data_IF_270561483817
#
_entry.id   IF_270561483817
#
_cell.length_a   1.000
_cell.length_b   1.000
_cell.length_c   1.000
_cell.angle_alpha   90.00
_cell.angle_beta   90.00
_cell.angle_gamma   90.00
#
_symmetry.space_group_name_H-M   'P 1'
#
loop_
_entity.id
_entity.type
_entity.pdbx_description
1 polymer ?
#
# COMPACT_ATOMS: atom_id res chain seq x y z
N UNK A 1 -4.94 -32.36 26.93
CA UNK A 1 -4.69 -31.65 25.47
C UNK A 1 -6.09 -30.84 24.93
N UNK A 2 -6.26 -29.68 24.37
CA UNK A 2 -7.16 -29.11 24.61
C UNK A 2 -7.40 -30.11 23.26
N UNK A 3 -9.14 -29.89 23.04
CA UNK A 3 -9.79 -30.90 21.86
C UNK A 3 -9.97 -29.79 20.31
N UNK A 4 -8.59 -29.67 19.67
CA UNK A 4 -8.29 -29.88 18.48
C UNK A 4 -9.65 -29.25 17.42
N UNK A 5 -10.20 -30.39 17.64
CA UNK A 5 -11.32 -30.74 17.00
C UNK A 5 -12.37 -29.23 17.44
N UNK A 6 -12.56 -28.56 18.61
CA UNK A 6 -13.42 -27.78 19.31
C UNK A 6 -12.46 -26.46 18.80
N UNK A 7 -11.38 -26.42 18.76
CA UNK A 7 -10.91 -25.41 18.41
C UNK A 7 -10.76 -25.38 16.84
N UNK A 8 -10.55 -25.85 16.41
CA UNK A 8 -10.77 -25.76 15.14
C UNK A 8 -12.57 -25.25 14.36
N UNK A 9 -13.20 -26.22 14.92
CA UNK A 9 -14.51 -25.28 14.31
C UNK A 9 -14.88 -23.99 15.19
N UNK A 10 -14.16 -24.02 17.04
CA UNK A 10 -14.47 -22.57 16.88
C UNK A 10 -13.85 -21.32 16.68
N UNK A 11 -12.58 -21.43 16.06
CA UNK A 11 -11.87 -20.28 15.47
C UNK A 11 -11.93 -20.87 13.56
N UNK A 12 -12.37 -21.65 13.54
CA UNK A 12 -12.62 -21.58 11.70
C UNK A 12 -11.36 -21.67 10.97
N UNK A 13 -10.49 -22.85 11.72
CA UNK A 13 -8.83 -23.02 10.92
C UNK A 13 -8.91 -24.48 11.02
N UNK A 14 -8.50 -25.04 10.39
CA UNK A 14 -8.14 -26.50 9.59
C UNK A 14 -7.23 -26.87 10.85
N UNK A 15 -7.51 -28.57 11.79
CA UNK A 15 -6.79 -29.00 12.54
C UNK A 15 -5.58 -29.00 12.29
N UNK A 16 -5.15 -29.03 10.96
CA UNK A 16 -3.22 -29.30 11.22
C UNK A 16 -2.95 -27.91 10.68
N UNK A 17 -3.15 -26.17 11.20
CA UNK A 17 -3.15 -25.30 11.02
C UNK A 17 -2.43 -24.80 12.76
N UNK A 18 -3.03 -25.89 13.73
CA UNK A 18 -2.83 -26.03 15.08
C UNK A 18 -1.73 -26.73 15.22
N UNK A 19 -0.75 -27.77 14.87
CA UNK A 19 -0.29 -28.54 14.44
C UNK A 19 1.38 -28.04 13.45
N UNK A 20 0.81 -27.18 13.03
CA UNK A 20 2.08 -26.37 12.00
C UNK A 20 3.50 -25.96 12.79
N UNK A 21 4.28 -25.42 12.58
CA UNK A 21 5.30 -24.83 13.35
C UNK A 21 4.34 -22.92 13.67
N UNK A 22 4.84 -22.59 15.05
CA UNK A 22 4.82 -21.25 15.66
C UNK A 22 4.69 -20.68 14.16
N UNK A 23 3.50 -19.27 14.41
CA UNK A 23 3.30 -18.32 13.40
C UNK A 23 4.28 -17.48 13.30
N UNK A 24 5.02 -16.70 12.49
CA UNK A 24 5.58 -15.36 12.65
C UNK A 24 5.56 -14.22 13.47
N UNK A 25 6.00 -13.78 14.18
CA UNK A 25 5.63 -12.79 15.63
C UNK A 25 6.07 -11.81 14.75
N UNK A 26 4.71 -10.57 14.26
CA UNK A 26 5.05 -9.51 14.26
C UNK A 26 5.49 -8.33 15.01
N UNK A 27 6.44 -7.43 15.27
CA UNK A 27 6.30 -6.69 16.20
C UNK A 27 5.79 -5.66 16.09
N UNK A 28 4.87 -5.22 16.47
CA UNK A 28 3.68 -4.42 16.35
C UNK A 28 4.45 -2.39 16.19
N UNK A 29 5.81 -2.42 16.65
CA UNK A 29 6.44 -1.27 16.24
C UNK A 29 6.83 -1.25 14.83
N UNK A 30 7.40 -2.37 14.13
CA UNK A 30 7.45 -2.93 13.05
C UNK A 30 6.52 -2.24 11.81
N UNK A 31 5.20 -1.92 12.29
CA UNK A 31 4.37 -1.70 11.00
C UNK A 31 4.27 -0.76 11.15
N UNK A 32 4.44 0.18 10.07
CA UNK A 32 3.63 1.59 9.98
C UNK A 32 2.62 1.65 9.92
N UNK A 33 1.80 2.45 10.66
CA UNK A 33 0.24 2.05 10.26
C UNK A 33 -0.27 3.81 10.32
N UNK A 34 -0.58 4.34 9.47
CA UNK A 34 -0.88 6.01 9.38
C UNK A 34 -1.67 6.68 10.31
N UNK A 35 -2.89 5.79 10.96
CA UNK A 35 -3.41 6.44 12.16
C UNK A 35 -3.35 5.43 13.28
N UNK A 36 -2.08 5.53 13.88
CA UNK A 36 -1.29 4.33 15.13
C UNK A 36 -2.53 4.86 16.41
N UNK A 37 -2.34 5.91 16.58
CA UNK A 37 -3.23 6.76 17.64
C UNK A 37 -4.58 7.13 17.55
N UNK A 38 -5.20 6.45 16.92
CA UNK A 38 -6.83 6.11 16.76
C UNK A 38 -7.50 4.84 16.41
N UNK A 39 -6.46 3.97 15.94
CA UNK A 39 -6.73 2.65 15.98
C UNK A 39 -7.06 1.61 16.92
N UNK A 40 -7.92 1.00 17.04
CA UNK A 40 -8.24 0.18 18.22
C UNK A 40 -7.50 -0.94 18.23
N UNK A 41 -7.08 -1.64 19.45
CA UNK A 41 -6.42 -2.83 19.35
C UNK A 41 -7.26 -3.75 18.30
N UNK A 42 -8.26 -4.13 18.27
CA UNK A 42 -8.85 -5.11 17.52
C UNK A 42 -8.49 -4.84 16.28
N UNK A 43 -8.27 -4.22 15.25
CA UNK A 43 -8.40 -3.48 14.17
C UNK A 43 -6.88 -3.62 13.83
N UNK A 44 -5.73 -3.42 14.68
CA UNK A 44 -4.45 -3.19 14.73
C UNK A 44 -3.83 -4.91 14.46
N UNK A 45 -4.60 -5.90 15.46
CA UNK A 45 -4.49 -7.09 15.50
C UNK A 45 -4.98 -7.76 14.46
N UNK A 46 -6.10 -7.47 14.03
CA UNK A 46 -6.41 -7.72 12.69
C UNK A 46 -5.68 -7.52 11.06
N UNK A 47 -5.11 -5.89 10.89
CA UNK A 47 -3.93 -6.02 10.07
C UNK A 47 -2.46 -6.82 10.34
N UNK A 48 -2.13 -7.16 11.45
CA UNK A 48 -1.36 -7.69 12.16
C UNK A 48 -1.23 -9.08 11.50
N UNK A 49 -2.67 -9.40 11.52
CA UNK A 49 -2.78 -10.96 10.99
C UNK A 49 -3.03 -11.16 9.92
N UNK A 50 -3.55 -9.83 9.00
CA UNK A 50 -3.21 -9.87 7.46
C UNK A 50 -1.76 -10.56 7.29
N UNK A 51 -0.78 -9.45 8.24
CA UNK A 51 0.59 -9.60 7.73
C UNK A 51 1.21 -10.89 7.74
N UNK A 52 0.68 -11.47 8.99
CA UNK A 52 1.21 -13.31 9.13
C UNK A 52 0.52 -13.79 7.99
N UNK A 53 -0.53 -13.80 7.50
CA UNK A 53 -0.71 -14.77 6.93
C UNK A 53 -0.40 -14.08 5.35
N UNK A 54 -0.06 -13.24 4.94
CA UNK A 54 0.32 -12.59 3.77
C UNK A 54 1.97 -13.34 3.70
N UNK A 55 2.77 -13.23 4.31
CA UNK A 55 4.44 -13.93 5.31
C UNK A 55 4.51 -15.36 4.76
N UNK A 56 3.21 -15.93 5.27
CA UNK A 56 3.11 -17.73 4.55
C UNK A 56 2.72 -18.14 3.19
N UNK A 57 2.21 -17.25 2.69
CA UNK A 57 1.37 -17.31 1.68
C UNK A 57 2.35 -17.13 0.33
N UNK A 58 3.67 -15.50 1.05
CA UNK A 58 4.88 -15.66 0.12
C UNK A 58 5.66 -16.71 0.07
N UNK A 59 6.03 -17.30 1.60
CA UNK A 59 6.96 -17.80 1.90
C UNK A 59 6.70 -19.30 0.82
N UNK A 60 5.18 -19.62 0.65
CA UNK A 60 4.50 -20.71 -0.10
C UNK A 60 5.24 -20.62 -1.56
N UNK A 61 4.76 -19.27 -2.05
CA UNK A 61 5.52 -18.74 -3.51
C UNK A 61 6.81 -18.58 -3.90
N UNK A 62 6.94 -18.35 -2.96
CA UNK A 62 9.07 -18.36 -2.87
C UNK A 62 9.93 -19.93 -3.31
N UNK A 63 8.67 -20.74 -2.68
CA UNK A 63 8.94 -22.63 -2.85
C UNK A 63 8.91 -22.90 -4.04
N UNK A 64 7.63 -22.33 -4.61
CA UNK A 64 6.99 -22.76 -6.18
C UNK A 64 7.49 -21.48 -7.02
N UNK A 65 8.01 -20.63 -6.90
CA UNK A 65 8.44 -19.70 -7.85
C UNK A 65 9.77 -18.68 -7.98
N UNK A 66 10.91 -18.54 -8.62
CA UNK A 66 11.76 -17.96 -8.29
C UNK A 66 11.37 -15.96 -8.57
N UNK A 67 11.42 -15.54 -6.85
CA UNK A 67 10.92 -14.17 -7.11
C UNK A 67 11.96 -13.21 -6.82
N UNK A 68 11.93 -11.79 -7.63
CA UNK A 68 13.20 -10.68 -7.28
C UNK A 68 12.91 -10.58 -6.12
N UNK A 69 14.18 -10.69 -5.80
CA UNK A 69 14.75 -9.65 -4.31
C UNK A 69 14.77 -8.31 -4.38
N UNK A 70 13.86 -7.91 -3.31
CA UNK A 70 14.15 -6.47 -3.11
C UNK A 70 15.81 -5.76 -2.69
N UNK A 71 16.21 -4.76 -3.51
CA UNK A 71 17.00 -3.98 -3.45
C UNK A 71 16.58 -2.74 -3.40
N UNK A 72 16.23 -2.35 -2.18
CA UNK A 72 15.59 -0.79 -2.02
C UNK A 72 16.72 0.31 -1.52
N UNK A 73 16.96 1.72 -1.65
CA UNK A 73 18.24 2.28 -0.89
C UNK A 73 17.60 2.62 0.36
N UNK A 74 18.53 3.64 1.44
CA UNK A 74 18.02 3.52 2.73
C UNK A 74 18.35 5.19 2.18
N UNK A 75 16.74 6.04 2.46
CA UNK A 75 16.89 7.15 1.64
C UNK A 75 16.44 8.09 3.02
N UNK A 76 16.53 8.15 3.72
CA UNK A 76 16.37 8.55 5.03
C UNK A 76 16.96 9.78 5.94
N UNK A 77 18.21 9.94 4.73
CA UNK A 77 18.83 11.29 5.47
C UNK A 77 18.66 12.45 4.39
N UNK A 78 17.78 12.19 3.36
CA UNK A 78 17.06 12.56 2.37
C UNK A 78 16.16 13.72 2.62
N UNK A 79 15.78 14.58 2.47
CA UNK A 79 14.62 15.40 2.30
C UNK A 79 13.28 15.01 1.32
N UNK A 80 11.84 14.50 1.99
CA UNK A 80 11.15 13.89 1.07
C UNK A 80 10.84 13.90 0.02
N UNK A 81 10.90 15.37 -0.92
CA UNK A 81 11.08 15.35 -2.08
C UNK A 81 12.56 14.98 -2.71
N UNK A 82 13.58 15.07 -2.04
CA UNK A 82 14.52 14.94 -2.52
C UNK A 82 14.85 13.26 -2.86
N UNK A 83 14.24 12.66 -1.52
CA UNK A 83 14.08 10.91 -1.36
C UNK A 83 13.25 10.77 -2.84
N UNK A 84 12.06 11.13 -2.98
CA UNK A 84 11.09 10.36 -4.20
C UNK A 84 11.99 10.74 -5.68
N UNK A 85 12.79 12.05 -5.80
CA UNK A 85 13.63 12.60 -6.80
C UNK A 85 14.68 11.24 -7.36
N UNK A 86 15.38 11.18 -6.32
CA UNK A 86 16.56 9.80 -5.64
C UNK A 86 16.04 8.83 -6.70
N UNK A 87 14.97 8.34 -5.94
CA UNK A 87 14.04 7.23 -6.03
C UNK A 87 13.99 6.26 -7.40
N UNK A 88 12.82 7.43 -7.81
CA UNK A 88 12.49 7.50 -9.62
C UNK A 88 13.82 7.63 -10.59
N UNK A 89 14.96 8.36 -9.79
CA UNK A 89 16.13 7.98 -11.03
C UNK A 89 16.92 6.76 -11.45
N UNK A 90 17.04 6.24 -9.99
CA UNK A 90 17.60 4.99 -9.44
C UNK A 90 17.07 3.79 -10.21
N UNK A 91 15.11 3.74 -10.15
CA UNK A 91 14.22 2.97 -10.51
C UNK A 91 14.27 3.28 -12.46
N UNK A 92 14.91 4.51 -13.15
CA UNK A 92 15.16 4.42 -14.05
C UNK A 92 13.77 5.48 -14.66
N UNK A 93 12.98 5.90 -14.03
CA UNK A 93 11.18 6.28 -14.21
C UNK A 93 11.71 8.03 -14.75
N UNK A 94 12.86 8.75 -14.22
CA UNK A 94 12.93 9.86 -14.91
C UNK A 94 11.51 10.68 -14.27
N UNK A 95 11.20 11.82 -14.97
CA UNK A 95 10.11 12.85 -14.68
C UNK A 95 8.96 11.98 -15.24
N UNK A 96 8.52 10.94 -16.20
CA UNK A 96 7.13 10.62 -16.60
C UNK A 96 6.30 10.14 -15.38
N UNK A 97 5.33 10.30 -16.08
CA UNK A 97 4.28 9.61 -15.78
C UNK A 97 4.11 8.26 -15.18
N UNK A 98 3.94 7.88 -13.92
CA UNK A 98 4.07 5.85 -13.93
C UNK A 98 2.75 5.60 -14.53
N UNK A 99 2.83 4.03 -14.85
CA UNK A 99 2.03 3.30 -15.70
C UNK A 99 1.81 2.67 -14.56
N UNK A 100 1.35 1.10 -14.02
CA UNK A 100 0.91 -0.12 -13.30
C UNK A 100 2.12 0.46 -12.20
N UNK A 101 1.56 0.96 -11.11
CA UNK A 101 2.38 1.09 -9.92
C UNK A 101 2.76 0.14 -9.31
N UNK A 102 1.69 -0.72 -9.32
CA UNK A 102 1.64 -2.31 -8.68
C UNK A 102 2.94 -3.27 -9.12
N UNK A 103 2.65 -2.68 -10.47
CA UNK A 103 3.47 -3.78 -11.01
C UNK A 103 5.36 -3.39 -11.04
N UNK A 104 5.14 -1.94 -10.88
CA UNK A 104 6.33 -1.30 -10.42
C UNK A 104 6.64 -1.72 -9.06
N UNK A 105 6.31 -1.61 -8.57
CA UNK A 105 6.84 -2.45 -7.04
C UNK A 105 7.23 -3.67 -6.99
N UNK A 106 6.18 -4.51 -7.33
CA UNK A 106 6.39 -5.65 -7.34
C UNK A 106 7.84 -6.10 -8.87
N UNK A 107 8.30 -5.09 -9.61
CA UNK A 107 9.47 -4.86 -10.54
C UNK A 107 10.65 -4.80 -9.14
N UNK A 108 10.29 -4.35 -8.28
CA UNK A 108 11.65 -4.02 -7.23
C UNK A 108 11.72 -5.05 -6.42
N UNK A 109 10.98 -5.87 -5.85
CA UNK A 109 10.77 -7.12 -5.17
C UNK A 109 9.62 -6.50 -4.08
N UNK A 110 9.17 -5.58 -3.90
CA UNK A 110 8.10 -5.43 -3.09
C UNK A 110 6.91 -6.12 -3.06
N UNK A 111 6.54 -7.02 -2.37
CA UNK A 111 5.42 -7.99 -1.94
C UNK A 111 3.99 -7.39 -1.72
N UNK A 112 3.48 -7.48 -2.71
CA UNK A 112 2.41 -6.09 -2.56
C UNK A 112 1.15 -7.58 -2.50
N UNK A 113 0.50 -6.77 -1.13
CA UNK A 113 -0.94 -7.76 -0.71
C UNK A 113 -1.79 -7.04 -0.83
N UNK A 114 -2.96 -7.69 -0.85
CA UNK A 114 -4.36 -7.05 -0.60
C UNK A 114 -4.97 -7.15 0.62
N UNK A 115 -5.94 -6.36 1.33
CA UNK A 115 -6.65 -7.07 2.63
C UNK A 115 -7.93 -6.48 2.75
N UNK A 116 -8.48 -6.93 3.41
CA UNK A 116 -10.40 -6.70 3.51
C UNK A 116 -10.58 -6.36 4.76
N UNK A 117 -10.46 -4.89 5.52
CA UNK A 117 -10.59 -4.34 6.96
C UNK A 117 -11.99 -2.99 6.48
N UNK A 118 -12.83 -3.55 7.30
CA UNK A 118 -13.62 -2.66 7.45
C UNK A 118 -13.33 -1.60 8.47
N UNK A 119 -12.64 -0.09 7.85
CA UNK A 119 -12.14 0.42 8.72
C UNK A 119 -11.79 1.93 8.60
N UNK A 120 -12.05 2.93 8.84
CA UNK A 120 -11.96 4.22 8.61
C UNK A 120 -9.83 4.51 8.58
N UNK A 121 -9.75 3.63 9.59
CA UNK A 121 -8.72 3.85 10.06
C UNK A 121 -6.85 3.06 9.34
N UNK A 122 -7.54 2.31 8.64
CA UNK A 122 -6.67 1.50 7.69
C UNK A 122 -6.41 1.35 5.95
N UNK A 123 -5.64 2.43 5.65
CA UNK A 123 -5.69 2.42 3.87
C UNK A 123 -4.87 1.36 3.15
N UNK A 124 -3.48 1.31 4.17
CA UNK A 124 -2.68 0.40 3.62
C UNK A 124 -1.81 0.19 5.21
N UNK A 125 -0.63 -0.54 4.60
CA UNK A 125 0.59 -0.17 5.95
C UNK A 125 1.57 -1.14 4.95
N UNK A 126 2.68 -0.99 5.53
CA UNK A 126 4.10 -1.72 5.10
C UNK A 126 4.79 -2.24 6.45
N UNK A 127 5.93 -3.49 6.46
CA UNK A 127 6.20 -3.81 7.26
C UNK A 127 7.81 -4.75 6.16
N UNK A 128 8.75 -4.83 7.10
CA UNK A 128 10.06 -5.45 6.66
C UNK A 128 9.73 -6.82 7.32
N UNK A 129 10.19 -7.95 6.79
CA UNK A 129 10.12 -9.02 7.45
C UNK A 129 11.21 -10.18 6.57
N UNK A 130 12.47 -10.27 7.62
CA UNK A 130 13.77 -10.98 6.75
C UNK A 130 13.92 -10.16 5.56
N UNK A 131 14.02 -8.75 5.55
CA UNK A 131 14.68 -8.25 4.08
C UNK A 131 13.62 -7.97 2.84
N UNK A 132 12.58 -8.71 3.20
CA UNK A 132 11.57 -8.69 2.14
C UNK A 132 11.16 -7.35 2.42
N UNK A 133 10.47 -6.57 1.82
CA UNK A 133 9.44 -5.21 1.90
C UNK A 133 8.22 -5.71 1.39
N UNK A 134 6.97 -5.72 2.61
CA UNK A 134 5.77 -6.00 2.27
C UNK A 134 4.90 -4.65 1.98
N UNK A 135 3.41 -4.33 0.96
CA UNK A 135 2.64 -3.86 0.81
C UNK A 135 1.60 -4.44 1.32
N UNK A 136 0.98 -4.01 2.39
CA UNK A 136 -0.78 -4.13 2.07
C UNK A 136 -1.87 -3.11 2.08
N UNK A 137 -2.58 -3.48 1.34
CA UNK A 137 -3.05 -2.69 0.81
C UNK A 137 -4.88 -2.75 0.90
N UNK A 138 -5.78 -1.79 1.39
CA UNK A 138 -7.44 -2.20 1.53
C UNK A 138 -8.05 -1.99 0.60
N UNK A 139 -8.74 -2.90 0.18
CA UNK A 139 -9.41 -2.77 -1.17
C UNK A 139 -10.73 -2.80 -1.61
N UNK A 140 -11.29 -1.54 -0.40
CA UNK A 140 -11.95 -0.60 0.06
C UNK A 140 -12.01 0.67 -0.66
N UNK A 141 -10.97 0.71 -1.03
CA UNK A 141 -10.62 2.52 -1.84
C UNK A 141 -10.65 2.40 -3.18
N UNK A 142 -10.29 3.56 -3.65
CA UNK A 142 -10.35 3.81 -5.40
C UNK A 142 -9.38 3.72 -5.55
N UNK A 143 -8.58 2.66 -6.69
CA UNK A 143 -7.18 3.04 -7.55
C UNK A 143 -7.01 4.32 -7.31
N UNK A 144 -6.99 5.56 -7.49
CA UNK A 144 -6.19 6.64 -7.11
C UNK A 144 -5.70 6.87 -5.91
N UNK A 145 -7.16 6.09 -4.79
CA UNK A 145 -5.84 6.04 -3.20
C UNK A 145 -5.11 4.98 -2.54
N UNK A 146 -5.75 4.12 -3.76
CA UNK A 146 -4.95 2.90 -3.26
C UNK A 146 -3.63 3.01 -4.27
N UNK A 147 -3.40 3.69 -4.80
CA UNK A 147 -2.15 4.11 -5.56
C UNK A 147 -1.29 4.92 -4.48
N UNK A 148 -2.06 6.14 -4.19
CA UNK A 148 -1.49 7.02 -3.15
C UNK A 148 -1.03 6.36 -2.12
N UNK A 149 -1.47 5.53 -1.58
CA UNK A 149 -1.24 4.66 -0.05
C UNK A 149 0.03 4.11 -0.51
N UNK A 150 -0.30 3.05 -1.51
CA UNK A 150 0.77 2.68 -2.05
C UNK A 150 2.14 3.10 -1.85
N UNK A 151 2.47 4.58 -2.59
CA UNK A 151 3.49 5.29 -2.42
C UNK A 151 4.00 5.87 -1.21
N UNK A 152 2.53 6.03 -0.27
CA UNK A 152 3.34 6.43 1.58
C UNK A 152 4.16 5.57 1.40
N UNK A 153 3.41 4.07 1.14
CA UNK A 153 3.80 3.08 2.26
C UNK A 153 5.56 2.51 1.64
N UNK A 154 5.45 3.12 0.67
CA UNK A 154 7.31 3.14 -0.35
C UNK A 154 7.86 3.94 0.04
N UNK A 155 7.13 5.16 1.01
CA UNK A 155 8.49 6.07 1.32
C UNK A 155 8.39 5.75 2.38
N UNK A 156 7.97 5.21 3.83
CA UNK A 156 7.89 4.39 4.39
C UNK A 156 8.91 3.24 4.28
N UNK A 157 9.23 2.89 3.73
CA UNK A 157 10.27 1.42 3.25
C UNK A 157 11.51 2.30 2.96
N UNK A 158 11.34 3.30 1.91
CA UNK A 158 13.02 3.59 1.86
C UNK A 158 13.38 4.89 2.77
N UNK A 159 12.69 5.26 3.81
CA UNK A 159 12.81 6.76 4.58
C UNK A 159 13.31 6.29 6.46
N UNK A 160 12.29 5.24 6.65
CA UNK A 160 12.05 4.74 8.15
C UNK A 160 12.30 3.57 8.37
N UNK A 161 13.36 3.16 7.59
CA UNK A 161 13.95 1.65 7.56
C UNK A 161 14.32 1.44 9.34
N UNK A 162 15.30 2.69 9.60
CA UNK A 162 16.16 2.39 10.54
C UNK A 162 15.60 2.86 11.80
N UNK A 163 14.69 3.76 12.02
CA UNK A 163 13.45 3.50 13.01
C UNK A 163 12.58 2.60 13.05
N UNK A 164 11.99 1.28 11.82
CA UNK A 164 10.90 0.27 11.95
C UNK A 164 12.40 -0.52 12.55
N UNK A 165 13.62 -1.03 12.25
CA UNK A 165 14.45 -1.95 12.65
C UNK A 165 14.99 -1.51 14.01
N UNK A 166 14.97 -0.55 15.05
CA UNK A 166 15.52 -0.09 15.79
C UNK A 166 14.27 0.32 17.21
N UNK A 167 13.18 0.82 17.06
CA UNK A 167 12.10 1.00 17.89
C UNK A 167 12.05 -0.28 18.78
N UNK A 168 13.16 -0.01 19.70
CA UNK A 168 13.42 -1.32 20.92
C UNK A 168 13.24 0.33 22.27
N UNK A 169 12.89 1.62 22.27
CA UNK A 169 12.78 2.50 23.18
C UNK A 169 11.06 3.11 23.40
N UNK A 170 10.40 2.91 24.46
CA UNK A 170 9.20 3.37 24.13
C UNK A 170 9.08 4.73 25.16
N UNK A 171 9.38 5.58 24.65
CA UNK A 171 9.27 7.24 25.16
C UNK A 171 8.18 8.03 24.52
N UNK A 172 7.85 8.72 25.47
CA UNK A 172 6.58 9.38 24.94
C UNK A 172 6.99 10.68 24.07
N UNK A 173 8.34 10.94 23.56
CA UNK A 173 8.48 11.63 22.18
C UNK A 173 7.74 11.17 20.78
N UNK A 174 7.29 9.84 20.63
CA UNK A 174 6.59 9.02 19.52
C UNK A 174 5.29 9.56 18.99
N UNK A 175 5.14 10.50 19.63
CA UNK A 175 3.24 10.79 19.53
C UNK A 175 3.39 12.45 18.12
N UNK A 176 4.69 13.47 18.48
CA UNK A 176 4.99 14.14 17.61
C UNK A 176 5.73 13.99 16.54
N UNK A 177 6.40 13.01 16.92
CA UNK A 177 7.65 12.28 15.57
C UNK A 177 6.86 11.41 14.69
N UNK A 178 6.08 10.72 15.80
CA UNK A 178 4.92 9.93 14.47
C UNK A 178 3.97 10.96 13.23
N UNK A 179 3.33 12.26 14.05
CA UNK A 179 2.93 13.06 12.97
C UNK A 179 3.69 13.54 11.76
N UNK A 180 5.12 14.02 11.82
CA UNK A 180 6.21 14.33 10.83
C UNK A 180 6.65 13.59 9.89
N UNK A 181 6.55 12.16 10.53
CA UNK A 181 6.97 10.86 9.41
C UNK A 181 5.53 10.91 8.85
N UNK A 182 4.26 10.29 9.09
CA UNK A 182 3.21 10.44 8.41
C UNK A 182 3.30 11.32 7.39
N UNK A 183 3.44 12.92 7.73
CA UNK A 183 3.63 14.04 7.03
C UNK A 183 4.32 13.75 5.59
N UNK A 184 5.71 13.55 5.97
CA UNK A 184 7.17 13.40 5.05
C UNK A 184 6.61 12.15 4.27
N UNK A 185 6.28 10.72 4.69
CA UNK A 185 5.76 10.03 3.87
C UNK A 185 4.65 10.37 2.68
N UNK A 186 3.41 11.43 3.48
CA UNK A 186 2.80 12.49 2.32
C UNK A 186 3.38 12.88 1.11
N UNK A 187 4.20 13.50 1.58
CA UNK A 187 5.15 14.32 0.93
C UNK A 187 5.69 13.91 -0.16
N UNK A 188 6.27 12.49 0.39
CA UNK A 188 7.18 11.01 -0.67
C UNK A 188 6.20 11.28 -2.03
N UNK A 189 5.32 10.54 -1.40
CA UNK A 189 3.94 9.54 -2.18
C UNK A 189 3.71 11.11 -3.07
N UNK A 190 3.33 12.36 -3.11
CA UNK A 190 2.94 13.38 -3.47
C UNK A 190 3.94 13.73 -4.49
N UNK A 191 5.82 13.78 -4.42
CA UNK A 191 6.42 13.99 -5.49
C UNK A 191 6.56 12.91 -6.44
N UNK A 192 6.67 11.58 -5.54
CA UNK A 192 7.43 10.55 -6.55
C UNK A 192 6.08 9.91 -7.63
N UNK A 193 4.64 10.50 -7.55
CA UNK A 193 3.69 10.24 -7.83
C UNK A 193 3.71 11.52 -8.95
N UNK A 194 4.02 12.35 -8.34
CA UNK A 194 3.46 13.76 -9.40
C UNK A 194 5.06 14.91 -9.13
N UNK A 195 5.98 14.19 -10.04
CA UNK A 195 6.90 14.89 -9.93
C UNK A 195 6.98 16.84 -10.67
N UNK A 196 7.54 17.37 -9.52
CA UNK A 196 7.02 18.70 -10.06
C UNK A 196 7.50 19.38 -11.45
N UNK A 197 8.81 18.95 -12.12
CA UNK A 197 8.98 19.07 -13.64
C UNK A 197 8.35 18.74 -14.38
N UNK A 198 7.08 17.56 -14.72
CA UNK A 198 6.23 17.03 -15.21
C UNK A 198 5.17 17.90 -15.00
N UNK A 199 4.72 17.94 -13.71
CA UNK A 199 3.27 18.64 -13.33
C UNK A 199 3.82 20.53 -13.59
N UNK A 200 4.80 21.12 -13.93
CA UNK A 200 4.86 22.60 -14.27
C UNK A 200 4.69 22.38 -15.92
N UNK A 201 4.51 21.29 -16.58
CA UNK A 201 4.31 21.63 -18.33
C UNK A 201 2.83 22.20 -18.17
N UNK A 202 2.12 21.53 -17.18
CA UNK A 202 0.69 22.38 -17.09
C UNK A 202 0.46 23.31 -16.47
N UNK A 203 0.89 24.43 -16.36
CA UNK A 203 1.63 25.59 -15.73
C UNK A 203 0.14 26.06 -16.31
N UNK A 204 0.02 26.32 -17.79
CA UNK A 204 -1.20 27.12 -18.74
C UNK A 204 -2.32 26.60 -18.03
N UNK A 205 -2.76 25.17 -17.80
CA UNK A 205 -4.28 24.49 -17.94
C UNK A 205 -4.54 25.66 -16.74
N UNK A 206 -5.91 26.19 -17.34
CA UNK A 206 -6.92 26.66 -16.07
C UNK A 206 -7.37 25.90 -15.17
N UNK A 207 -7.08 25.87 -13.83
CA UNK A 207 -7.49 25.26 -12.85
C UNK A 207 -8.65 24.96 -12.58
N UNK A 208 -9.73 24.61 -13.59
CA UNK A 208 -10.62 24.15 -13.08
C UNK A 208 -11.04 22.93 -12.48
N UNK A 209 -12.25 22.78 -11.81
CA UNK A 209 -12.62 20.84 -11.75
C UNK A 209 -12.26 20.01 -12.76
N UNK A 210 -12.69 20.76 -13.87
CA UNK A 210 -13.00 20.45 -15.21
C UNK A 210 -11.44 19.53 -16.09
N UNK A 211 -10.45 20.54 -15.58
CA UNK A 211 -9.16 20.70 -16.13
C UNK A 211 -8.61 19.66 -15.07
N UNK A 212 -8.85 20.09 -13.76
CA UNK A 212 -8.26 19.01 -12.90
C UNK A 212 -8.23 17.36 -12.96
N UNK A 213 -10.01 17.48 -13.10
CA UNK A 213 -10.45 16.15 -13.56
C UNK A 213 -9.68 15.04 -14.87
N UNK A 214 -9.53 15.90 -15.48
CA UNK A 214 -9.08 15.62 -16.77
C UNK A 214 -7.03 15.06 -16.37
N UNK A 215 -6.67 16.25 -15.67
CA UNK A 215 -5.21 16.08 -15.54
C UNK A 215 -5.03 14.90 -14.13
N UNK A 216 -6.08 14.81 -13.28
CA UNK A 216 -5.35 13.57 -12.56
C UNK A 216 -5.53 12.20 -12.67
N UNK A 217 -5.56 11.79 -14.15
CA UNK A 217 -5.38 10.91 -15.15
C UNK A 217 -3.95 10.81 -15.47
N UNK A 218 -3.57 11.56 -15.94
CA UNK A 218 -2.73 11.60 -16.27
C UNK A 218 -1.33 10.95 -15.51
N UNK A 219 -1.79 11.44 -14.11
CA UNK A 219 -0.97 11.14 -12.81
C UNK A 219 -1.61 9.77 -12.05
N UNK A 220 -2.30 9.34 -12.62
CA UNK A 220 -3.60 8.14 -11.45
C UNK A 220 -3.38 8.54 -10.13
N UNK A 221 -3.84 9.74 -9.78
CA UNK A 221 -4.14 10.04 -8.82
C UNK A 221 -5.54 10.88 -8.27
N UNK A 222 -6.00 11.22 -6.74
CA UNK A 222 -7.07 11.87 -6.53
C UNK A 222 -6.93 13.10 -7.48
N UNK A 223 -8.21 13.77 -7.29
CA UNK A 223 -8.03 14.84 -7.69
C UNK A 223 -7.93 15.89 -6.35
N UNK A 224 -8.12 15.48 -5.70
CA UNK A 224 -8.05 16.04 -4.06
C UNK A 224 -5.99 16.39 -4.02
N UNK A 225 -5.83 14.88 -4.18
CA UNK A 225 -4.24 14.95 -3.88
C UNK A 225 -3.78 15.89 -5.33
N UNK A 226 -4.03 15.77 -6.45
CA UNK A 226 -3.40 16.97 -7.56
C UNK A 226 -3.72 18.30 -6.87
N UNK A 227 -4.88 18.41 -6.60
CA UNK A 227 -5.47 19.92 -6.26
C UNK A 227 -4.61 20.57 -5.41
N UNK A 228 -3.94 19.49 -4.67
CA UNK A 228 -3.27 20.06 -3.20
C UNK A 228 -1.55 20.27 -3.65
N UNK A 229 -1.27 19.21 -4.69
CA UNK A 229 0.21 19.13 -4.92
C UNK A 229 0.43 20.55 -6.24
N UNK A 230 -0.44 21.02 -6.99
CA UNK A 230 -0.28 22.36 -7.81
C UNK A 230 -0.52 23.28 -6.85
N UNK A 231 -1.17 23.22 -5.71
CA UNK A 231 -1.59 24.28 -4.95
C UNK A 231 0.09 24.44 -4.04
N UNK A 232 0.48 23.38 -3.58
CA UNK A 232 1.95 23.86 -2.63
C UNK A 232 3.04 23.89 -3.25
N UNK A 233 3.29 23.97 -5.16
CA UNK A 233 4.17 24.06 -6.35
C UNK A 233 3.38 25.57 -6.73
N UNK A 234 2.77 26.24 -5.75
CA UNK A 234 2.40 27.20 -6.41
C UNK A 234 1.80 27.78 -7.71
N UNK A 235 1.49 26.57 -8.20
CA UNK A 235 0.59 26.76 -9.98
C UNK A 235 -1.12 27.37 -9.71
N UNK A 236 -1.35 26.80 -8.30
CA UNK A 236 -2.88 27.44 -8.00
C UNK A 236 -2.82 28.72 -6.97
N UNK A 237 -2.71 29.44 -6.78
CA UNK A 237 -2.74 30.37 -5.62
C UNK A 237 -4.08 30.40 -4.51
N UNK A 238 -3.79 30.61 -3.20
CA UNK A 238 -4.59 30.50 -2.03
C UNK A 238 -5.43 30.69 -2.40
N UNK A 239 -5.88 31.78 -2.86
CA UNK A 239 -7.55 32.19 -3.45
C UNK A 239 -8.44 31.61 -4.11
N UNK A 240 -7.68 30.76 -5.37
CA UNK A 240 -8.55 29.73 -6.35
C UNK A 240 -7.96 28.16 -5.37
N UNK A 241 -7.80 28.20 -4.87
CA UNK A 241 -7.48 26.92 -4.06
C UNK A 241 -8.19 26.62 -3.10
N UNK A 242 -8.38 27.71 -1.89
CA UNK A 242 -9.34 27.99 -1.02
C UNK A 242 -10.55 28.49 -1.42
N UNK A 243 -11.00 29.11 -2.03
CA UNK A 243 -12.12 29.73 -2.22
C UNK A 243 -13.50 29.28 -3.81
N UNK A 244 -12.14 28.65 -4.43
CA UNK A 244 -12.68 28.00 -5.51
C UNK A 244 -12.83 26.52 -5.89
N UNK A 245 -11.95 25.69 -5.20
CA UNK A 245 -11.54 24.51 -5.44
C UNK A 245 -12.07 23.32 -4.26
N UNK A 246 -11.53 23.81 -2.90
CA UNK A 246 -12.06 23.38 -1.73
C UNK A 246 -13.58 23.56 -1.97
N UNK A 247 -14.47 24.75 -1.87
CA UNK A 247 -15.57 24.62 -1.86
C UNK A 247 -16.15 23.63 -3.05
N UNK A 248 -16.10 23.44 -4.15
CA UNK A 248 -16.29 23.04 -5.16
C UNK A 248 -16.35 20.82 -4.61
N UNK A 249 -14.88 20.69 -4.33
CA UNK A 249 -14.51 19.19 -4.10
C UNK A 249 -15.73 18.97 -2.59
N UNK A 250 -15.74 19.92 -2.04
CA UNK A 250 -17.24 19.85 -0.56
C UNK A 250 -18.37 19.57 -1.02
N UNK A 251 -18.63 20.62 -2.22
CA UNK A 251 -19.60 20.20 -2.55
C UNK A 251 -20.68 19.23 -3.54
N UNK A 252 -19.41 18.10 -3.78
CA UNK A 252 -19.51 17.25 -4.78
C UNK A 252 -18.79 16.03 -3.88
N UNK A 253 -18.57 15.76 -2.80
CA UNK A 253 -18.20 14.80 -1.76
C UNK A 253 -16.89 14.59 -2.69
N UNK A 254 -15.70 14.82 -2.78
CA UNK A 254 -14.84 14.52 -4.42
C UNK A 254 -13.95 13.86 -3.00
N UNK A 255 -14.11 14.45 -1.73
CA UNK A 255 -12.94 13.60 -1.03
C UNK A 255 -13.39 11.98 -0.24
N UNK A 256 -14.40 11.52 -0.49
CA UNK A 256 -14.82 10.09 -0.48
C UNK A 256 -15.43 9.50 -1.90
N UNK A 257 -16.19 9.88 -2.86
CA UNK A 257 -16.13 10.04 -3.92
C UNK A 257 -15.21 10.66 -5.24
N UNK A 258 -14.54 9.48 -5.27
CA UNK A 258 -13.57 10.20 -6.61
C UNK A 258 -14.09 10.17 -7.97
N UNK A 259 -14.03 11.40 -8.59
CA UNK A 259 -15.03 12.11 -9.80
C UNK A 259 -14.51 11.19 -10.71
N UNK A 260 -14.95 10.59 -11.88
CA UNK A 260 -14.44 9.66 -12.85
C UNK A 260 -12.85 8.76 -12.19
N UNK A 261 -13.78 7.59 -12.11
CA UNK A 261 -12.23 6.86 -10.86
C UNK A 261 -12.42 6.03 -12.51
N UNK A 262 -11.10 5.88 -12.26
CA UNK A 262 -10.10 4.59 -12.74
C UNK A 262 -10.29 3.37 -12.63
N UNK A 263 -9.58 2.38 -13.44
CA UNK A 263 -9.45 1.14 -13.38
C UNK A 263 -8.76 0.84 -12.29
N UNK A 264 -8.87 -0.04 -11.52
CA UNK A 264 -8.04 -0.64 -10.21
C UNK A 264 -6.40 -1.36 -11.19
N UNK A 265 -5.19 -0.76 -10.94
CA UNK A 265 -4.07 -1.36 -11.33
C UNK A 265 -3.83 -3.16 -10.44
N UNK A 266 -3.36 -3.98 -11.44
CA UNK A 266 -3.48 -5.35 -10.84
C UNK A 266 -2.23 -5.42 -10.88
N UNK A 267 -2.00 -6.56 -10.13
CA UNK A 267 -0.81 -7.46 -10.03
C UNK A 267 -0.24 -8.14 -11.18
N UNK A 268 0.98 -7.74 -11.43
CA UNK A 268 1.39 -8.86 -13.16
C UNK A 268 2.35 -10.54 -12.18
N UNK A 269 2.84 -10.20 -11.54
CA UNK A 269 3.40 -11.09 -10.70
C UNK A 269 2.14 -12.04 -9.94
N UNK A 270 1.28 -12.13 -9.06
CA UNK A 270 0.43 -12.87 -8.44
C UNK A 270 -0.56 -13.09 -9.93
N UNK A 271 -0.48 -12.34 -10.58
CA UNK A 271 -1.79 -12.71 -11.81
C UNK A 271 -1.12 -13.97 -12.31
N UNK A 272 0.77 -14.13 -13.14
CA UNK A 272 0.82 -14.89 -13.66
C UNK A 272 1.26 -16.39 -12.44
N UNK A 273 1.72 -15.86 -11.39
CA UNK A 273 2.14 -17.12 -10.43
C UNK A 273 0.48 -18.20 -10.36
N UNK A 274 -0.60 -17.77 -10.06
CA UNK A 274 -1.89 -17.75 -9.93
C UNK A 274 -2.46 -18.20 -11.31
N UNK A 275 -2.27 -18.18 -12.69
CA UNK A 275 -2.64 -18.59 -13.78
C UNK A 275 -1.44 -19.58 -13.96
N UNK A 276 -0.24 -19.86 -13.53
CA UNK A 276 0.43 -21.14 -13.80
C UNK A 276 0.31 -22.02 -13.08
N UNK A 277 -0.14 -21.78 -11.81
CA UNK A 277 -0.72 -22.83 -10.85
C UNK A 277 -2.26 -23.35 -11.53
N UNK A 278 -2.41 -22.50 -12.02
CA UNK A 278 -4.20 -23.34 -12.77
C UNK A 278 -4.05 -24.25 -13.81
N UNK A 279 -2.28 -24.36 -14.65
CA UNK A 279 -2.18 -25.01 -15.63
C UNK A 279 -2.23 -26.52 -15.23
N UNK A 280 -1.13 -26.66 -14.01
CA UNK A 280 -1.07 -27.12 -13.15
C UNK A 280 -1.96 -28.00 -12.21
N UNK A 281 -3.40 -27.29 -12.43
CA UNK A 281 -4.73 -27.56 -11.73
C UNK A 281 -4.49 -27.57 -10.18
N UNK A 282 -3.82 -26.30 -10.09
CA UNK A 282 -3.49 -26.14 -8.20
C UNK A 282 -4.57 -24.99 -8.62
N UNK A 283 -5.79 -24.75 -7.49
CA UNK A 283 -6.50 -23.82 -6.92
C UNK A 283 -6.04 -23.13 -5.92
N UNK A 284 -6.75 -22.19 -5.86
CA UNK A 284 -6.61 -21.24 -4.81
C UNK A 284 -6.81 -21.78 -3.29
N UNK A 285 -7.85 -23.20 -3.31
CA UNK A 285 -8.04 -24.27 -2.15
C UNK A 285 -6.98 -25.34 -1.65
N UNK A 286 -6.90 -25.36 -2.99
CA UNK A 286 -5.48 -26.66 -3.01
C UNK A 286 -4.44 -25.86 -2.44
N UNK A 287 -3.90 -24.00 -2.60
CA UNK A 287 -2.89 -23.55 -2.13
C UNK A 287 -3.42 -22.98 -0.99
N UNK A 288 -4.39 -23.11 -0.30
CA UNK A 288 -4.68 -22.83 1.29
C UNK A 288 -4.34 -23.97 1.95
N UNK A 289 -4.94 -25.03 1.56
CA UNK A 289 -4.96 -26.56 2.03
C UNK A 289 -3.44 -26.54 2.80
N UNK A 290 -2.78 -26.46 1.50
CA UNK A 290 -1.34 -26.77 1.42
C UNK A 290 -0.40 -25.82 2.61
N UNK A 291 -0.68 -24.59 2.82
CA UNK A 291 -0.27 -23.59 3.87
C UNK A 291 -1.30 -24.18 5.47
N UNK A 292 -1.98 -24.97 5.27
CA UNK A 292 -2.70 -25.20 6.82
C UNK A 292 -3.26 -23.80 6.95
N UNK A 293 -4.34 -22.85 5.81
CA UNK A 293 -5.09 -21.95 5.71
C UNK A 293 -7.00 -22.28 5.25
N UNK A 294 -7.60 -21.74 5.55
CA UNK A 294 -8.97 -21.64 4.28
C UNK A 294 -8.92 -20.77 3.20
N UNK A 295 -9.66 -21.05 1.90
CA UNK A 295 -9.85 -20.37 0.88
C UNK A 295 -10.07 -19.04 1.30
N UNK A 296 -10.83 -19.09 2.56
CA UNK A 296 -11.63 -17.49 3.14
C UNK A 296 -10.41 -16.81 3.72
N UNK A 297 -9.05 -17.49 3.57
CA UNK A 297 -8.36 -16.19 4.90
C UNK A 297 -7.18 -16.15 3.46
N UNK A 298 -7.42 -16.77 2.53
CA UNK A 298 -5.74 -16.36 1.45
C UNK A 298 -6.43 -15.06 0.01
N UNK A 299 -7.98 -16.07 0.03
CA UNK A 299 -8.47 -15.11 -1.46
C UNK A 299 -8.55 -13.53 -1.00
N UNK A 300 -8.60 -13.18 0.27
CA UNK A 300 -8.73 -11.67 0.30
C UNK A 300 -7.11 -11.14 0.15
N UNK A 301 -6.33 -11.76 0.32
CA UNK A 301 -4.83 -11.32 -0.10
C UNK A 301 -4.10 -11.06 -1.13
N UNK A 302 -5.19 -11.92 -2.32
CA UNK A 302 -4.92 -11.81 -4.04
C UNK A 302 -6.28 -10.91 -4.56
N UNK A 303 -7.29 -10.78 -3.98
CA UNK A 303 -8.79 -10.20 -4.54
C UNK A 303 -7.97 -8.81 -4.67
N UNK A 304 -8.94 -8.53 -5.87
CA UNK A 304 -8.60 -7.00 -6.82
C UNK A 304 -6.77 -6.90 -7.27
N UNK A 305 -6.25 -7.78 -6.95
CA UNK A 305 -4.82 -8.00 -7.40
C UNK A 305 -4.56 -9.28 -8.87
N UNK A 306 -5.53 -10.13 -8.80
CA UNK A 306 -5.26 -11.04 -9.63
C UNK A 306 -6.88 -10.86 -10.40
N UNK A 307 -6.95 -11.24 -12.02
CA UNK A 307 -7.92 -11.74 -12.47
C UNK A 307 -8.63 -12.79 -12.22
N UNK A 308 -7.51 -13.73 -11.60
CA UNK A 308 -8.38 -14.97 -11.71
C UNK A 308 -8.61 -15.34 -10.27
N UNK A 309 -8.58 -14.26 -9.24
CA UNK A 309 -9.32 -14.43 -8.02
C UNK A 309 -10.78 -13.69 -8.48
N UNK A 310 -11.95 -14.29 -8.17
CA UNK A 310 -13.01 -13.86 -8.22
C UNK A 310 -13.64 -14.26 -7.10
#
# INVERSE_FOLDING_TARGET
VPDLEKLSQVLNFPIDFFKAQDLPKINDKSVSFRSRSRMTKKVRDQATSYGVLGFILNEWFENEFDLIQAELPDLSHLEPEEAANTLRYDWGLGDKPIGNFISLLESKGIRVFSIHIESEYIDAFSIWNNDKPFIFLNNQKTMERSRFDAAHELGHLVRDIYTMKLSNSGSKSDELDSKVIEKQADEFASAFLMPEVTLRQYKHVNPTINNLIELKKVFGVSLVALAYRMHKLGMISDWIYTRVICPEIAKFNYRKTEPEPMEREMSQVLDTMVNELALDNITIDDIAKRIYLNKTDVSPLLFQLSKSVK
#
